data_IF_695990691663
#
_entry.id   IF_695990691663
#
_cell.length_a   1.000
_cell.length_b   1.000
_cell.length_c   1.000
_cell.angle_alpha   90.00
_cell.angle_beta   90.00
_cell.angle_gamma   90.00
#
_symmetry.space_group_name_H-M   'P 1'
#
loop_
_entity.id
_entity.type
_entity.pdbx_description
1 polymer ?
#
# COMPACT_ATOMS: atom_id res chain seq x y z
N UNK A 1 20.07 -16.15 2.46
CA UNK A 1 19.73 -16.73 3.57
C UNK A 1 18.30 -17.31 3.10
N UNK A 2 17.63 -18.07 3.81
CA UNK A 2 16.18 -18.44 3.18
C UNK A 2 15.21 -18.33 4.10
N UNK A 3 14.47 -17.28 4.36
CA UNK A 3 13.26 -17.07 4.93
C UNK A 3 12.21 -18.25 5.03
N UNK A 4 11.84 -18.63 6.16
CA UNK A 4 10.47 -19.52 6.43
C UNK A 4 9.75 -18.62 6.63
N UNK A 5 8.65 -18.65 4.97
CA UNK A 5 7.45 -18.25 5.47
C UNK A 5 6.76 -18.89 6.20
N UNK A 6 6.64 -18.52 7.66
CA UNK A 6 5.72 -19.16 8.46
C UNK A 6 4.39 -18.30 7.71
N UNK A 7 3.07 -18.98 6.91
CA UNK A 7 2.18 -18.96 6.63
C UNK A 7 1.10 -18.93 8.41
N UNK A 8 1.29 -18.06 8.44
CA UNK A 8 -0.19 -17.89 9.56
C UNK A 8 -1.04 -17.35 9.28
N UNK A 9 -2.56 -17.94 9.83
CA UNK A 9 -3.61 -18.09 9.55
C UNK A 9 -4.07 -16.55 9.19
N UNK A 10 -4.80 -16.06 8.88
CA UNK A 10 -5.93 -14.66 8.67
C UNK A 10 -6.35 -15.08 10.06
N UNK A 11 -6.02 -13.65 11.14
CA UNK A 11 -6.53 -13.38 12.02
C UNK A 11 -7.73 -13.35 12.55
N UNK A 12 -8.48 -13.75 13.74
CA UNK A 12 -10.27 -13.65 13.09
C UNK A 12 -10.69 -12.10 13.17
N UNK A 13 -11.86 -11.69 12.17
CA UNK A 13 -11.77 -10.22 11.85
C UNK A 13 -11.93 -9.28 12.88
N UNK A 14 -12.15 -9.94 14.05
CA UNK A 14 -12.74 -8.95 15.17
C UNK A 14 -11.57 -8.54 15.87
N UNK A 15 -10.06 -9.63 15.41
CA UNK A 15 -8.86 -8.95 16.34
C UNK A 15 -8.26 -7.98 15.43
N UNK A 16 -8.21 -8.22 14.50
CA UNK A 16 -8.07 -6.96 13.02
C UNK A 16 -8.67 -5.98 13.48
N UNK A 17 -10.36 -5.83 13.85
CA UNK A 17 -10.84 -4.61 14.12
C UNK A 17 -10.23 -4.00 15.54
N UNK A 18 -9.66 -4.59 16.65
CA UNK A 18 -8.93 -4.19 17.74
C UNK A 18 -7.94 -2.59 17.15
N UNK A 19 -7.04 -3.14 16.27
CA UNK A 19 -5.96 -2.64 15.94
C UNK A 19 -6.49 -1.27 15.27
N UNK A 20 -7.35 -1.09 14.96
CA UNK A 20 -8.58 0.44 14.36
C UNK A 20 -8.52 1.11 15.80
N UNK A 21 -8.45 0.71 16.90
CA UNK A 21 -8.82 1.59 18.15
C UNK A 21 -7.98 2.59 18.18
N UNK A 22 -6.56 2.44 18.09
CA UNK A 22 -5.62 3.89 18.48
C UNK A 22 -5.79 4.65 17.32
N UNK A 23 -6.14 4.65 16.41
CA UNK A 23 -6.57 5.77 15.07
C UNK A 23 -8.05 6.27 15.74
N UNK A 24 -8.68 5.54 16.42
CA UNK A 24 -10.23 5.86 16.17
C UNK A 24 -10.06 6.76 17.76
N UNK A 25 -9.19 6.76 18.07
CA UNK A 25 -9.06 7.32 19.70
C UNK A 25 -7.86 8.86 19.73
N UNK A 26 -7.16 8.60 18.19
CA UNK A 26 -6.60 10.15 17.68
C UNK A 26 -7.74 10.90 17.21
N UNK A 27 -8.54 10.47 16.47
CA UNK A 27 -9.58 11.13 16.17
C UNK A 27 -10.63 11.47 16.61
N UNK A 28 -10.98 10.82 18.20
CA UNK A 28 -11.51 10.92 19.40
C UNK A 28 -11.02 12.30 19.74
N UNK A 29 -9.76 12.16 20.27
CA UNK A 29 -9.07 13.59 20.56
C UNK A 29 -9.16 15.00 19.92
N UNK A 30 -9.51 14.91 18.26
CA UNK A 30 -9.55 16.25 17.46
C UNK A 30 -11.29 16.50 17.46
N UNK A 31 -12.08 15.72 18.40
CA UNK A 31 -13.58 16.46 18.69
C UNK A 31 -13.50 17.03 19.56
N UNK A 32 -12.47 17.17 20.63
CA UNK A 32 -12.41 17.70 21.74
C UNK A 32 -12.39 19.52 21.91
N UNK A 33 -11.88 19.81 20.44
CA UNK A 33 -12.27 21.77 19.99
C UNK A 33 -11.74 21.96 18.59
N UNK A 34 -12.19 23.05 18.29
CA UNK A 34 -12.15 23.14 16.45
C UNK A 34 -11.16 24.20 16.54
N UNK A 35 -10.16 23.32 16.52
CA UNK A 35 -8.73 24.55 16.91
C UNK A 35 -7.72 23.72 15.82
N UNK A 36 -6.77 24.40 14.77
CA UNK A 36 -5.92 24.18 13.80
C UNK A 36 -4.83 22.83 14.51
N UNK A 37 -4.44 22.86 16.11
CA UNK A 37 -3.76 22.09 16.89
C UNK A 37 -4.62 20.74 16.31
N UNK A 38 -6.05 20.28 15.95
CA UNK A 38 -6.49 18.95 15.87
C UNK A 38 -5.70 18.46 14.21
N UNK A 39 -5.37 19.00 13.56
CA UNK A 39 -4.20 18.78 12.47
C UNK A 39 -3.22 17.45 12.99
N UNK A 40 -2.36 17.84 14.10
CA UNK A 40 -1.87 16.85 14.54
C UNK A 40 -2.65 15.36 14.99
N UNK A 41 -3.54 15.66 15.69
CA UNK A 41 -3.97 14.07 16.49
C UNK A 41 -5.23 13.54 14.79
N UNK A 42 -5.21 14.34 13.93
CA UNK A 42 -5.68 13.47 12.31
C UNK A 42 -4.81 13.01 11.62
N UNK A 43 -3.68 13.87 11.69
CA UNK A 43 -2.31 13.17 10.96
C UNK A 43 -2.04 11.76 11.90
N UNK A 44 -1.98 12.15 12.69
CA UNK A 44 -1.46 10.56 13.94
C UNK A 44 -2.66 9.62 13.78
N UNK A 45 -4.24 9.88 13.64
CA UNK A 45 -5.04 8.89 13.33
C UNK A 45 -4.78 7.95 11.61
N UNK A 46 -3.86 8.42 10.85
CA UNK A 46 -3.94 8.07 10.11
C UNK A 46 -2.62 7.47 9.52
N UNK A 47 -2.05 7.66 10.51
CA UNK A 47 -0.48 6.67 10.38
C UNK A 47 -1.38 5.62 11.01
N UNK A 48 -1.40 5.60 12.71
CA UNK A 48 -2.24 4.10 13.28
C UNK A 48 -3.15 3.80 12.10
N UNK A 49 -3.83 4.30 11.48
CA UNK A 49 -4.89 3.35 10.33
C UNK A 49 -4.22 2.77 9.71
N UNK A 50 -2.93 3.45 8.70
CA UNK A 50 -2.09 2.74 7.77
C UNK A 50 -1.95 1.64 8.61
N UNK A 51 -0.96 1.98 10.01
CA UNK A 51 -0.17 0.55 10.57
C UNK A 51 -1.49 -1.04 10.68
N UNK A 52 -2.98 -0.38 11.11
CA UNK A 52 -3.87 -1.42 11.64
C UNK A 52 -4.24 -2.02 10.00
N UNK A 53 -3.91 -1.36 9.23
CA UNK A 53 -4.82 -2.24 7.83
C UNK A 53 -3.71 -3.21 7.33
N UNK A 54 -2.53 -1.93 7.30
CA UNK A 54 -1.10 -3.66 6.61
C UNK A 54 -1.14 -4.52 7.73
N UNK A 55 -1.46 -4.39 8.80
CA UNK A 55 -1.57 -5.90 9.92
C UNK A 55 -3.39 -6.57 9.60
N UNK A 56 -4.10 -5.80 9.44
CA UNK A 56 -5.14 -6.96 9.03
C UNK A 56 -4.57 -7.28 7.92
N UNK A 57 -3.88 -7.00 6.30
CA UNK A 57 -3.59 -7.27 5.55
C UNK A 57 -2.77 -8.46 5.11
N UNK A 58 -2.16 -8.80 7.16
CA UNK A 58 -1.61 -10.04 6.75
C UNK A 58 0.07 -9.29 6.83
N UNK A 59 0.59 -8.37 6.92
CA UNK A 59 1.82 -7.63 6.79
C UNK A 59 2.27 -7.13 8.51
N UNK A 60 2.65 -8.42 9.25
CA UNK A 60 3.69 -7.94 10.41
C UNK A 60 4.66 -8.57 9.97
N UNK A 61 6.10 -7.05 9.74
CA UNK A 61 7.23 -7.23 10.01
C UNK A 61 8.10 -6.83 11.00
N UNK A 62 7.04 -6.50 12.16
CA UNK A 62 8.13 -6.40 13.71
C UNK A 62 6.85 -7.48 14.82
N UNK A 63 7.44 -7.23 15.45
CA UNK A 63 7.26 -8.62 16.93
C UNK A 63 5.72 -7.84 17.17
N UNK A 64 5.90 -7.06 17.17
CA UNK A 64 4.49 -5.93 17.96
C UNK A 64 3.99 -4.90 17.10
N UNK A 65 2.98 -4.59 17.34
CA UNK A 65 2.32 -3.81 17.02
C UNK A 65 2.68 -1.96 17.39
N UNK A 66 2.87 -2.18 18.83
CA UNK A 66 3.61 -0.63 19.14
C UNK A 66 4.98 -0.43 18.37
N UNK A 67 5.62 -1.81 18.36
CA UNK A 67 6.99 -1.46 17.72
C UNK A 67 6.92 -1.14 16.13
N UNK A 68 5.63 -2.05 15.17
CA UNK A 68 5.41 -0.99 13.78
C UNK A 68 4.97 0.60 13.82
N UNK A 69 4.02 0.76 14.65
CA UNK A 69 3.60 2.21 14.88
C UNK A 69 4.74 2.93 15.15
N UNK A 70 5.81 2.59 16.04
CA UNK A 70 6.87 3.70 16.64
C UNK A 70 7.84 3.75 15.35
N UNK A 71 8.44 2.71 14.69
CA UNK A 71 9.35 2.66 13.66
C UNK A 71 8.65 2.55 12.14
N UNK A 72 7.67 2.53 11.61
CA UNK A 72 7.34 2.07 10.57
C UNK A 72 6.16 3.70 10.30
N UNK A 73 5.16 4.02 11.02
CA UNK A 73 3.97 4.90 11.91
C UNK A 73 5.21 6.38 11.64
N UNK A 74 6.56 6.53 12.01
CA UNK A 74 7.24 7.64 12.17
C UNK A 74 7.31 8.08 10.69
N UNK A 75 7.73 7.16 9.88
CA UNK A 75 8.32 7.35 8.52
C UNK A 75 7.46 7.45 7.48
N UNK A 76 6.34 7.29 7.53
CA UNK A 76 4.75 7.53 7.48
C UNK A 76 4.24 8.87 8.03
N UNK A 77 4.57 8.78 8.85
CA UNK A 77 4.23 10.66 9.23
C UNK A 77 4.64 11.98 8.86
N UNK A 78 5.77 11.56 8.75
CA UNK A 78 6.95 13.01 8.45
C UNK A 78 6.44 13.07 6.38
N UNK A 79 6.25 11.58 6.05
CA UNK A 79 6.07 11.88 4.74
C UNK A 79 4.47 12.41 4.42
N UNK A 80 3.49 11.80 5.13
CA UNK A 80 2.39 12.28 4.76
C UNK A 80 1.91 13.64 5.77
N UNK A 81 2.81 14.58 6.96
CA UNK A 81 2.82 15.71 7.01
C UNK A 81 3.18 16.69 6.36
N UNK A 82 4.55 16.00 5.31
CA UNK A 82 4.87 16.90 3.91
C UNK A 82 4.14 17.19 3.11
N UNK A 83 3.46 15.99 3.02
CA UNK A 83 2.36 15.82 1.40
C UNK A 83 1.08 16.55 1.91
N UNK A 84 0.55 16.65 3.18
CA UNK A 84 -0.43 17.72 3.87
C UNK A 84 -0.21 18.82 3.89
N UNK A 85 1.24 19.24 4.49
CA UNK A 85 1.24 20.17 4.07
C UNK A 85 1.79 21.03 2.77
N UNK A 86 2.19 20.40 1.64
CA UNK A 86 1.89 20.79 0.01
C UNK A 86 0.83 20.87 -0.17
N UNK A 87 -0.49 20.03 0.38
CA UNK A 87 -1.70 20.36 -0.08
C UNK A 87 -2.03 21.68 0.43
N UNK A 88 -2.20 21.67 1.69
CA UNK A 88 -2.49 23.12 2.30
C UNK A 88 -1.84 24.54 1.95
N UNK A 89 -0.72 24.62 1.59
CA UNK A 89 0.02 25.64 0.69
C UNK A 89 -0.53 25.45 -0.53
N UNK A 90 -0.69 24.84 -1.48
CA UNK A 90 -1.10 24.99 -2.79
C UNK A 90 -2.93 25.29 -2.94
N UNK A 91 -3.79 24.68 -1.75
CA UNK A 91 -4.92 24.85 -2.02
C UNK A 91 -5.19 26.53 -1.28
N UNK A 92 -4.62 26.80 0.14
CA UNK A 92 -4.99 28.04 0.51
C UNK A 92 -5.14 29.10 0.19
N UNK A 93 -4.54 29.62 -1.06
CA UNK A 93 -4.26 30.73 -1.72
C UNK A 93 -5.93 30.38 -2.86
N UNK A 94 -5.73 29.89 -3.60
CA UNK A 94 -7.27 29.43 -4.49
C UNK A 94 -8.69 29.07 -3.60
N UNK A 95 -8.39 29.08 -2.35
CA UNK A 95 -9.28 28.80 -1.76
C UNK A 95 -10.05 30.08 -1.08
N UNK A 96 -8.90 30.71 -0.61
CA UNK A 96 -9.48 32.47 -0.13
C UNK A 96 -10.08 33.06 -1.24
N UNK A 97 -9.26 33.19 -1.97
CA UNK A 97 -9.75 33.44 -3.33
C UNK A 97 -11.19 33.70 -3.74
N UNK A 98 -11.88 32.21 -3.70
CA UNK A 98 -12.94 32.19 -3.40
C UNK A 98 -14.18 32.53 -2.79
N UNK A 99 -13.11 32.55 -1.39
CA UNK A 99 -14.45 33.18 -0.68
C UNK A 99 -14.47 34.42 -0.46
N UNK A 100 -13.49 35.14 -0.67
CA UNK A 100 -13.65 36.77 -1.46
C UNK A 100 -14.88 36.93 -2.48
N UNK A 101 -14.23 36.39 -3.56
CA UNK A 101 -14.84 36.41 -5.27
C UNK A 101 -15.25 34.88 -5.61
N UNK A 102 -16.55 34.68 -5.62
CA UNK A 102 -17.52 33.62 -6.64
C UNK A 102 -16.95 33.42 -7.96
N UNK A 103 -15.79 33.75 -8.81
CA UNK A 103 -15.36 33.89 -9.64
C UNK A 103 -14.80 32.72 -10.25
N UNK A 104 -15.26 31.97 -11.87
CA UNK A 104 -14.80 30.80 -12.65
C UNK A 104 -12.79 31.11 -12.53
N UNK A 105 -12.44 32.21 -12.73
CA UNK A 105 -11.18 31.70 -12.47
C UNK A 105 -10.67 31.13 -11.29
N UNK A 106 -11.17 31.22 -9.97
CA UNK A 106 -10.67 31.05 -8.58
C UNK A 106 -10.78 29.18 -8.51
N UNK A 107 -11.75 29.03 -9.33
CA UNK A 107 -12.47 27.89 -9.51
C UNK A 107 -11.52 26.58 -10.50
N UNK A 108 -11.34 27.28 -11.95
CA UNK A 108 -10.60 26.94 -12.52
C UNK A 108 -8.68 26.45 -11.95
N UNK A 109 -8.30 27.74 -11.10
CA UNK A 109 -6.83 27.65 -9.96
C UNK A 109 -6.66 26.51 -9.58
N UNK A 110 -8.18 26.36 -8.28
CA UNK A 110 -8.32 25.21 -7.50
C UNK A 110 -7.93 24.24 -8.29
N UNK A 111 -8.58 23.70 -9.52
CA UNK A 111 -9.03 22.12 -10.28
C UNK A 111 -7.77 22.34 -10.48
N UNK A 112 -6.96 22.96 -11.31
CA UNK A 112 -5.37 23.01 -11.56
C UNK A 112 -4.83 22.41 -10.40
N UNK A 113 -4.31 23.49 -9.11
CA UNK A 113 -4.12 22.71 -7.94
C UNK A 113 -4.13 21.36 -7.59
N UNK A 114 -5.52 21.30 -7.49
CA UNK A 114 -5.57 19.88 -6.78
C UNK A 114 -5.07 18.84 -7.97
N UNK A 115 -4.90 19.39 -9.28
CA UNK A 115 -4.93 18.26 -10.67
C UNK A 115 -2.53 18.11 -10.16
N UNK A 116 -1.81 19.77 -9.67
CA UNK A 116 -0.59 19.31 -9.69
C UNK A 116 -0.21 18.73 -8.65
N UNK A 117 -1.40 18.88 -7.42
CA UNK A 117 -1.32 17.97 -5.66
C UNK A 117 -1.08 16.56 -6.16
N UNK A 118 -2.05 16.11 -7.11
CA UNK A 118 -2.28 14.56 -7.78
C UNK A 118 -0.62 14.52 -8.79
N UNK A 119 0.25 15.01 -8.89
CA UNK A 119 1.21 15.18 -10.42
C UNK A 119 2.09 14.79 -9.83
N UNK A 120 2.51 15.99 -8.24
CA UNK A 120 3.43 15.57 -7.22
C UNK A 120 3.74 14.11 -6.66
N UNK A 121 2.66 13.52 -6.62
CA UNK A 121 2.40 11.95 -5.95
C UNK A 121 2.73 10.94 -7.54
N UNK A 122 3.00 11.19 -8.71
CA UNK A 122 2.96 10.85 -10.23
C UNK A 122 4.06 9.20 -9.68
N UNK A 123 5.31 9.78 -9.10
CA UNK A 123 6.57 8.38 -9.36
C UNK A 123 6.67 8.54 -7.28
N UNK A 124 5.78 9.22 -6.56
CA UNK A 124 6.05 8.94 -5.16
C UNK A 124 4.87 8.04 -4.20
N UNK A 125 3.64 7.96 -4.75
CA UNK A 125 2.71 7.06 -4.33
C UNK A 125 2.80 6.13 -3.60
N UNK A 126 3.82 4.85 -4.13
CA UNK A 126 4.24 3.62 -3.49
C UNK A 126 5.09 3.58 -2.40
N UNK A 127 5.82 5.06 -2.15
CA UNK A 127 6.52 5.09 -0.95
C UNK A 127 6.23 5.34 0.61
N UNK A 128 4.83 5.91 0.62
CA UNK A 128 3.73 5.67 1.49
C UNK A 128 3.19 4.46 2.25
N UNK A 129 2.94 3.39 1.24
CA UNK A 129 3.06 2.31 1.72
C UNK A 129 4.15 1.28 1.71
N UNK A 130 5.22 1.12 0.72
CA UNK A 130 6.30 0.85 0.66
C UNK A 130 7.10 0.86 2.82
N UNK A 131 7.12 1.82 3.03
CA UNK A 131 7.42 2.02 4.37
C UNK A 131 6.97 0.81 5.51
N UNK A 132 5.51 0.45 4.86
CA UNK A 132 5.10 -0.16 6.11
C UNK A 132 5.49 -1.77 5.86
N UNK A 133 5.45 -1.88 4.47
CA UNK A 133 5.72 -3.60 3.62
C UNK A 133 7.26 -3.94 3.10
N UNK A 134 8.03 -2.74 3.21
CA UNK A 134 9.49 -3.27 2.76
C UNK A 134 10.22 -3.18 4.07
N UNK A 135 10.99 -4.28 3.99
CA UNK A 135 11.50 -4.17 5.89
C UNK A 135 13.29 -3.99 5.10
N UNK A 136 13.46 -3.70 4.29
CA UNK A 136 15.26 -3.40 3.76
C UNK A 136 15.10 -2.14 3.18
N UNK A 137 14.41 -1.44 3.46
CA UNK A 137 13.83 0.19 3.79
C UNK A 137 14.97 0.77 4.55
N UNK A 138 15.15 -0.13 6.05
CA UNK A 138 15.60 0.21 7.15
C UNK A 138 16.91 -0.82 7.72
N UNK A 139 17.86 0.43 7.66
CA UNK A 139 19.30 -0.16 8.13
C UNK A 139 19.71 -1.24 8.96
N UNK A 140 19.61 -2.11 9.16
CA UNK A 140 20.17 -3.35 10.16
C UNK A 140 20.71 -2.72 11.29
N UNK A 141 20.33 -2.89 12.32
CA UNK A 141 20.53 -2.78 13.89
C UNK A 141 22.24 -2.56 14.15
N UNK A 142 22.63 -1.88 14.15
CA UNK A 142 24.42 -1.51 14.70
C UNK A 142 24.64 -0.84 13.32
N UNK A 143 24.47 -0.43 12.36
CA UNK A 143 25.27 0.24 11.26
C UNK A 143 25.06 1.33 10.86
N UNK A 144 24.92 2.42 11.65
CA UNK A 144 24.85 3.89 11.09
C UNK A 144 24.40 4.54 12.20
N UNK A 145 25.44 5.96 12.23
CA UNK A 145 25.15 6.90 12.92
C UNK A 145 24.24 8.20 12.45
N UNK A 146 23.52 7.50 11.63
CA UNK A 146 22.17 8.78 10.87
C UNK A 146 20.76 8.95 11.53
N UNK A 147 20.01 9.21 11.24
CA UNK A 147 18.55 9.39 11.37
C UNK A 147 17.45 7.90 10.38
N UNK A 148 17.65 7.31 11.44
CA UNK A 148 16.96 5.59 10.82
C UNK A 148 15.47 6.33 9.75
N UNK A 149 14.88 7.65 10.49
CA UNK A 149 13.98 8.17 9.36
C UNK A 149 13.98 8.50 8.28
N UNK A 150 14.93 9.18 8.10
CA UNK A 150 15.31 9.56 6.68
C UNK A 150 15.62 9.08 5.90
N UNK A 151 16.29 7.80 6.35
CA UNK A 151 17.43 6.51 5.45
C UNK A 151 15.92 5.51 4.76
N UNK A 152 14.84 5.30 5.69
CA UNK A 152 13.93 4.73 5.68
C UNK A 152 13.01 5.53 4.06
N UNK A 153 12.87 6.60 4.41
CA UNK A 153 11.92 7.12 3.67
C UNK A 153 12.70 7.45 2.46
N UNK A 154 13.98 7.81 2.31
CA UNK A 154 14.81 7.68 1.19
C UNK A 154 14.94 6.93 0.40
N UNK A 155 14.74 5.58 0.96
CA UNK A 155 14.97 4.33 0.19
C UNK A 155 13.66 3.90 -0.19
N UNK A 156 12.50 3.87 0.47
CA UNK A 156 11.50 3.96 -0.19
C UNK A 156 10.83 4.66 -1.28
N UNK A 157 11.49 6.04 -1.09
CA UNK A 157 10.96 7.19 -2.26
C UNK A 157 11.80 6.39 -3.69
N UNK A 158 13.20 6.59 -3.34
CA UNK A 158 13.90 6.05 -4.43
C UNK A 158 13.68 4.91 -5.11
N UNK A 159 13.14 3.50 -4.78
CA UNK A 159 12.03 2.78 -4.47
C UNK A 159 10.69 2.37 -5.37
N UNK A 160 10.43 3.53 -4.58
CA UNK A 160 8.82 3.79 -5.27
C UNK A 160 8.61 4.26 -6.64
N UNK A 161 9.89 5.22 -6.36
CA UNK A 161 10.17 5.56 -8.21
C UNK A 161 10.36 4.89 -9.23
N UNK A 162 10.96 3.30 -8.91
CA UNK A 162 11.43 2.50 -9.86
C UNK A 162 10.39 1.75 -10.27
N UNK A 163 9.41 1.80 -9.21
CA UNK A 163 8.08 0.75 -9.36
C UNK A 163 7.35 1.25 -10.12
N UNK A 164 7.23 3.11 -9.94
CA UNK A 164 6.05 3.75 -10.47
C UNK A 164 6.39 4.09 -12.21
N UNK A 165 7.90 3.45 -12.68
CA UNK A 165 8.50 3.55 -14.06
C UNK A 165 7.46 2.70 -14.63
N UNK A 166 7.61 1.69 -14.74
CA UNK A 166 6.40 0.39 -15.53
C UNK A 166 5.54 1.11 -15.52
N UNK A 167 4.82 1.24 -16.80
CA UNK A 167 3.47 1.84 -17.16
C UNK A 167 2.10 1.53 -16.81
N UNK A 168 1.75 1.16 -15.44
CA UNK A 168 1.10 1.36 -14.59
C UNK A 168 0.20 2.78 -14.16
N UNK A 169 0.03 3.20 -15.05
CA UNK A 169 -0.26 4.68 -14.87
C UNK A 169 -1.59 5.23 -14.37
N UNK A 170 -2.38 4.79 -15.14
CA UNK A 170 -3.82 5.08 -14.38
C UNK A 170 -4.20 3.80 -13.55
N UNK A 171 -4.24 2.47 -13.63
CA UNK A 171 -4.93 1.92 -12.75
C UNK A 171 -4.28 1.66 -11.46
N UNK A 172 -3.43 1.75 -11.40
CA UNK A 172 -2.25 1.88 -9.94
C UNK A 172 -1.88 3.25 -9.35
N UNK A 173 -1.90 3.99 -9.53
CA UNK A 173 -1.53 5.33 -9.43
C UNK A 173 -2.36 6.56 -8.85
N UNK A 174 -3.86 6.52 -9.79
CA UNK A 174 -4.39 7.56 -9.89
C UNK A 174 -5.25 6.96 -8.41
N UNK A 175 -6.13 5.79 -8.06
CA UNK A 175 -6.69 5.61 -6.99
C UNK A 175 -5.96 5.76 -5.68
N UNK A 176 -4.27 5.59 -5.81
CA UNK A 176 -3.70 5.34 -4.58
C UNK A 176 -3.32 7.05 -4.08
N UNK A 177 -3.12 7.99 -5.35
CA UNK A 177 -2.99 9.01 -5.07
C UNK A 177 -3.86 10.10 -5.25
N UNK A 178 -5.67 9.70 -5.18
CA UNK A 178 -6.58 10.77 -5.31
C UNK A 178 -7.00 10.17 -3.63
N UNK A 179 -6.73 8.71 -3.15
CA UNK A 179 -7.10 8.31 -1.84
C UNK A 179 -5.95 9.22 -0.67
N UNK A 180 -4.97 9.73 -1.20
CA UNK A 180 -3.85 10.40 -0.47
C UNK A 180 -4.32 11.81 -0.38
N UNK A 181 -4.41 12.24 -1.45
CA UNK A 181 -5.09 13.53 -1.27
C UNK A 181 -6.69 13.92 -1.29
N UNK A 182 -7.41 12.94 -1.45
CA UNK A 182 -8.99 12.78 0.02
C UNK A 182 -8.59 12.89 1.20
N UNK A 183 -7.46 12.09 1.78
CA UNK A 183 -7.41 11.88 2.96
C UNK A 183 -6.72 13.42 3.96
N UNK A 184 -5.52 13.43 2.80
CA UNK A 184 -4.59 14.76 3.11
C UNK A 184 -5.91 16.00 3.06
N UNK A 185 -6.93 16.30 2.02
CA UNK A 185 -7.39 17.33 2.13
C UNK A 185 -8.53 17.40 2.83
N UNK A 186 -9.26 16.39 3.26
CA UNK A 186 -10.07 15.76 4.45
C UNK A 186 -9.67 15.98 5.63
N UNK A 187 -8.85 15.67 6.06
CA UNK A 187 -7.61 16.35 7.46
C UNK A 187 -7.59 17.59 8.05
N UNK A 188 -6.68 18.04 6.89
CA UNK A 188 -6.92 19.57 6.32
C UNK A 188 -8.61 20.18 6.40
N UNK A 189 -9.31 19.95 5.90
CA UNK A 189 -10.66 20.79 6.41
C UNK A 189 -11.27 20.42 7.42
N UNK A 190 -11.60 19.46 7.77
CA UNK A 190 -12.01 19.01 9.54
C UNK A 190 -10.96 19.39 10.36
N UNK A 191 -9.48 19.80 10.43
CA UNK A 191 -8.81 20.87 11.28
C UNK A 191 -9.06 22.25 11.88
N UNK A 192 -10.20 22.74 10.83
CA UNK A 192 -10.63 24.32 11.09
C UNK A 192 -9.87 25.19 10.45
N UNK A 193 -9.11 24.94 9.79
CA UNK A 193 -8.12 25.80 8.89
C UNK A 193 -8.32 26.41 7.86
N UNK A 194 -9.56 26.22 7.05
CA UNK A 194 -10.03 26.60 6.19
C UNK A 194 -11.76 27.25 6.48
N UNK A 195 -12.17 27.16 8.03
CA UNK A 195 -13.29 27.20 7.71
C UNK A 195 -14.20 26.52 8.79
N UNK A 196 -15.06 27.42 10.08
CA UNK A 196 -15.21 26.35 11.11
C UNK A 196 -16.91 26.04 10.30
N UNK A 197 -16.76 24.73 10.64
CA UNK A 197 -18.06 23.94 10.27
C UNK A 197 -19.19 24.15 11.78
N UNK A 198 -20.29 23.83 11.43
CA UNK A 198 -21.24 23.76 12.44
C UNK A 198 -20.97 22.57 13.19
N UNK A 199 -20.72 22.69 14.77
CA UNK A 199 -19.75 21.27 15.40
C UNK A 199 -20.92 20.02 15.25
N UNK A 200 -21.59 19.58 14.81
CA UNK A 200 -22.70 18.68 14.82
C UNK A 200 -22.27 18.16 13.63
N UNK A 201 -22.27 18.81 12.48
CA UNK A 201 -21.52 18.65 11.06
C UNK A 201 -20.36 18.27 10.85
N UNK A 202 -19.08 18.37 11.84
CA UNK A 202 -18.24 18.43 12.31
C UNK A 202 -17.94 16.86 12.42
N UNK A 203 -18.59 16.92 13.41
CA UNK A 203 -18.30 15.45 14.37
C UNK A 203 -19.05 14.37 13.61
N UNK A 204 -19.66 14.68 12.98
CA UNK A 204 -20.84 13.63 11.60
C UNK A 204 -19.45 12.93 10.48
N UNK A 205 -18.89 14.27 10.31
CA UNK A 205 -17.98 14.29 9.16
C UNK A 205 -16.28 13.58 9.92
N UNK A 206 -15.98 13.62 11.01
CA UNK A 206 -15.12 13.72 11.38
C UNK A 206 -15.29 11.38 12.00
N UNK A 207 -16.41 11.54 12.19
CA UNK A 207 -16.81 9.72 12.17
C UNK A 207 -16.80 9.20 11.01
N UNK A 208 -17.67 9.62 10.10
CA UNK A 208 -17.25 9.34 8.37
C UNK A 208 -15.48 9.21 8.08
N UNK A 209 -15.27 10.36 8.19
CA UNK A 209 -13.50 10.33 8.03
C UNK A 209 -13.04 8.99 8.94
N UNK A 210 -13.06 8.98 9.96
CA UNK A 210 -12.22 7.65 10.71
C UNK A 210 -13.19 5.78 10.23
N UNK A 211 -14.19 6.08 10.44
CA UNK A 211 -14.73 4.95 9.97
C UNK A 211 -15.21 4.49 8.42
N UNK A 212 -14.42 5.29 7.63
CA UNK A 212 -15.09 4.98 6.24
C UNK A 212 -13.95 5.18 5.26
N UNK A 213 -13.64 6.46 5.18
CA UNK A 213 -12.61 7.09 4.22
C UNK A 213 -11.28 6.98 4.72
N UNK A 214 -10.84 6.91 6.04
CA UNK A 214 -9.32 6.62 6.39
C UNK A 214 -9.15 5.34 6.45
N UNK A 215 -10.19 4.19 7.14
CA UNK A 215 -9.77 2.68 6.39
C UNK A 215 -9.30 2.40 5.23
N UNK A 216 -10.48 2.91 4.24
CA UNK A 216 -11.06 2.56 2.66
C UNK A 216 -9.46 3.11 2.07
N UNK A 217 -9.52 4.30 2.35
CA UNK A 217 -8.29 5.22 1.83
C UNK A 217 -6.71 4.42 2.13
N UNK A 218 -6.66 4.54 3.34
CA UNK A 218 -5.37 3.22 3.75
C UNK A 218 -5.28 1.73 3.08
N UNK A 219 -6.81 1.38 2.92
CA UNK A 219 -6.53 0.08 2.38
C UNK A 219 -6.10 0.16 0.41
N UNK A 220 -6.92 1.18 -0.07
CA UNK A 220 -6.38 1.40 -1.41
C UNK A 220 -5.18 1.24 -1.09
N UNK A 221 -4.16 2.15 -1.25
CA UNK A 221 -2.89 2.60 -1.25
C UNK A 221 -1.90 1.18 -0.58
N UNK A 222 -2.12 0.20 0.55
CA UNK A 222 -1.47 -0.59 1.03
C UNK A 222 -1.32 -1.67 -0.53
N UNK A 223 -2.95 -1.88 -0.68
CA UNK A 223 -3.05 -3.31 -1.65
C UNK A 223 -2.43 -2.92 -3.12
N UNK A 224 -2.85 -1.13 -3.15
CA UNK A 224 -1.69 -0.97 -4.62
C UNK A 224 -0.39 -1.00 -4.62
N UNK A 225 -0.03 -0.66 -3.32
CA UNK A 225 1.94 -1.13 -3.38
C UNK A 225 2.01 -1.90 -3.27
N UNK A 226 1.09 -3.50 -2.16
CA UNK A 226 1.46 -4.58 -2.53
C UNK A 226 1.41 -5.07 -4.16
N UNK A 227 0.35 -4.44 -4.62
CA UNK A 227 0.38 -5.53 -6.12
C UNK A 227 1.58 -5.15 -6.99
N UNK A 228 2.28 -3.40 -6.92
CA UNK A 228 3.21 -2.90 -7.61
C UNK A 228 4.66 -3.91 -7.30
N UNK A 229 4.52 -4.01 -5.63
CA UNK A 229 5.78 -5.16 -5.82
C UNK A 229 5.45 -6.35 -5.75
N UNK A 230 4.63 -6.98 -6.00
CA UNK A 230 4.37 -8.67 -6.16
C UNK A 230 4.38 -8.52 -7.72
N UNK A 231 4.20 -7.46 -8.52
CA UNK A 231 4.27 -7.91 -10.25
C UNK A 231 5.57 -7.44 -9.92
N UNK A 232 6.91 -6.73 -9.92
CA UNK A 232 8.27 -6.51 -9.53
C UNK A 232 8.69 -8.18 -9.02
N UNK A 233 8.38 -8.28 -8.14
CA UNK A 233 8.86 -9.66 -8.09
C UNK A 233 8.59 -10.54 -8.77
N UNK A 234 7.73 -10.85 -9.45
CA UNK A 234 7.10 -11.69 -10.66
C UNK A 234 8.43 -11.38 -11.76
N UNK A 235 8.24 -9.97 -12.56
CA UNK A 235 9.02 -9.76 -13.09
C UNK A 235 10.60 -10.02 -13.28
N UNK A 236 11.40 -9.43 -12.18
CA UNK A 236 12.60 -10.42 -11.71
C UNK A 236 12.90 -11.89 -11.33
N UNK A 237 11.91 -12.25 -11.19
CA UNK A 237 12.02 -14.31 -10.54
C UNK A 237 12.02 -14.64 -12.71
N UNK A 238 11.50 -13.86 -13.32
CA UNK A 238 11.08 -14.30 -14.51
C UNK A 238 12.16 -13.75 -15.57
N UNK A 239 12.91 -12.72 -15.33
CA UNK A 239 14.41 -12.53 -16.01
C UNK A 239 15.79 -13.15 -15.30
N UNK A 240 15.47 -13.70 -14.34
CA UNK A 240 16.20 -14.35 -13.15
C UNK A 240 16.10 -16.08 -13.89
N UNK A 241 15.10 -16.48 -14.56
CA UNK A 241 14.97 -17.50 -15.03
C UNK A 241 15.19 -17.50 -16.10
N UNK A 242 15.66 -16.27 -16.79
CA UNK A 242 15.56 -15.65 -18.31
C UNK A 242 17.41 -15.33 -18.56
N UNK A 243 18.50 -15.38 -17.23
CA UNK A 243 20.06 -15.16 -17.62
C UNK A 243 20.93 -16.29 -18.12
N UNK A 244 20.56 -16.30 -19.71
CA UNK A 244 21.68 -17.20 -20.74
C UNK A 244 20.91 -19.28 -20.81
N UNK A 245 19.81 -18.68 -21.28
CA UNK A 245 19.43 -19.57 -22.64
C UNK A 245 20.27 -18.86 -23.53
N UNK A 246 21.13 -19.10 -23.92
CA UNK A 246 21.92 -19.40 -25.43
C UNK A 246 20.58 -20.13 -26.33
N UNK A 247 20.97 -19.53 -27.55
CA UNK A 247 19.71 -20.24 -28.19
C UNK A 247 19.72 -22.02 -28.42
N UNK A 248 19.67 -22.80 -27.17
CA UNK A 248 18.74 -24.17 -27.19
C UNK A 248 17.02 -23.80 -27.17
N UNK A 249 16.69 -23.57 -28.33
CA UNK A 249 15.33 -23.76 -28.54
C UNK A 249 15.11 -24.63 -27.75
N UNK A 250 14.49 -24.91 -26.26
CA UNK A 250 13.70 -26.49 -26.12
C UNK A 250 12.27 -26.58 -27.12
N UNK A 251 12.89 -26.72 -27.93
CA UNK A 251 11.74 -27.51 -28.91
C UNK A 251 11.24 -28.51 -28.07
N UNK A 252 9.50 -28.22 -27.78
CA UNK A 252 8.78 -29.42 -27.19
C UNK A 252 9.40 -30.49 -27.86
N UNK A 253 9.80 -31.89 -26.30
CA UNK A 253 10.55 -32.22 -27.17
C UNK A 253 9.51 -32.86 -28.30
N UNK A 254 10.32 -33.61 -29.32
CA UNK A 254 9.06 -33.94 -30.83
C UNK A 254 8.38 -35.33 -29.72
N UNK A 255 6.51 -35.22 -30.29
CA UNK A 255 6.43 -36.48 -29.67
C UNK A 255 7.13 -38.16 -30.35
N UNK A 256 8.08 -38.15 -29.06
CA UNK A 256 9.04 -39.67 -29.19
C UNK A 256 7.60 -40.90 -30.07
N UNK A 257 7.97 -41.24 -31.17
CA UNK A 257 6.92 -41.88 -32.44
C UNK A 257 7.52 -42.91 -31.47
N UNK A 258 6.48 -43.52 -30.60
CA UNK A 258 6.82 -44.84 -29.94
C UNK A 258 6.86 -46.12 -30.72
N UNK A 259 7.75 -47.09 -30.92
CA UNK A 259 8.19 -47.91 -31.91
C UNK A 259 6.41 -48.88 -32.07
N UNK A 260 5.98 -49.80 -33.20
CA UNK A 260 4.85 -50.46 -32.45
C UNK A 260 5.12 -51.40 -31.80
N UNK A 261 6.66 -51.62 -31.19
CA UNK A 261 6.54 -52.78 -29.99
C UNK A 261 6.06 -52.32 -28.87
N UNK A 262 6.87 -50.80 -28.86
CA UNK A 262 6.62 -50.04 -27.46
C UNK A 262 4.90 -49.59 -27.16
N UNK A 263 4.17 -49.58 -28.67
CA UNK A 263 3.08 -49.12 -28.73
C UNK A 263 1.98 -50.25 -27.87
N UNK A 264 2.68 -51.60 -27.67
CA UNK A 264 1.92 -52.73 -27.90
C UNK A 264 2.69 -53.20 -26.55
N UNK A 265 3.99 -53.13 -25.56
CA UNK A 265 4.17 -53.33 -24.77
C UNK A 265 3.45 -53.10 -23.41
N UNK A 266 2.78 -53.58 -23.17
CA UNK A 266 1.61 -53.33 -21.95
C UNK A 266 0.57 -54.35 -22.67
N UNK A 267 0.11 -55.33 -21.47
CA UNK A 267 -1.05 -55.96 -21.80
C UNK A 267 -2.41 -54.83 -21.71
N UNK A 268 -3.54 -54.77 -21.58
CA UNK A 268 -4.48 -53.54 -21.84
C UNK A 268 -5.18 -53.50 -20.20
N UNK A 269 -5.17 -54.55 -19.29
CA UNK A 269 -5.01 -54.79 -18.01
C UNK A 269 -4.40 -53.69 -17.19
N UNK A 270 -2.76 -53.94 -17.10
CA UNK A 270 -2.11 -53.24 -16.79
C UNK A 270 -2.31 -52.06 -16.94
N UNK A 271 -2.35 -51.04 -18.08
CA UNK A 271 -3.13 -50.03 -18.47
C UNK A 271 -4.02 -49.43 -17.44
N UNK A 272 -5.23 -50.20 -17.22
CA UNK A 272 -6.37 -50.18 -16.59
C UNK A 272 -5.59 -49.92 -14.88
N UNK A 273 -4.87 -50.97 -14.66
CA UNK A 273 -4.13 -50.94 -13.34
C UNK A 273 -3.91 -49.97 -12.96
N UNK A 274 -2.43 -49.13 -13.82
CA UNK A 274 -2.25 -48.10 -13.43
C UNK A 274 -2.95 -46.75 -12.95
N UNK A 275 -4.06 -46.83 -14.41
CA UNK A 275 -4.88 -45.95 -14.20
C UNK A 275 -5.67 -45.41 -12.70
N UNK A 276 -6.19 -46.83 -12.53
CA UNK A 276 -6.72 -47.00 -10.73
C UNK A 276 -5.75 -46.83 -10.01
N UNK A 277 -4.23 -47.03 -10.35
CA UNK A 277 -3.53 -46.70 -9.01
C UNK A 277 -2.98 -45.39 -8.97
N UNK A 278 -3.39 -44.85 -10.00
CA UNK A 278 -3.11 -43.13 -10.03
C UNK A 278 -3.93 -42.62 -10.02
N UNK A 279 -5.38 -42.56 -9.40
CA UNK A 279 -6.67 -42.30 -9.42
C UNK A 279 -7.04 -42.12 -8.25
N UNK A 280 -5.89 -43.84 -7.21
CA UNK A 280 -6.42 -43.99 -5.99
C UNK A 280 -4.98 -43.42 -5.13
N UNK A 281 -4.33 -42.71 -5.70
CA UNK A 281 -3.02 -41.75 -5.35
C UNK A 281 -1.73 -42.87 -4.73
N UNK A 282 -1.63 -44.00 -4.90
CA UNK A 282 -0.64 -44.73 -4.54
C UNK A 282 0.43 -44.98 -5.81
N UNK A 283 1.62 -43.92 -5.75
CA UNK A 283 2.36 -43.75 -6.17
C UNK A 283 3.95 -43.39 -5.63
N UNK A 284 4.23 -44.36 -4.47
CA UNK A 284 5.10 -45.12 -3.98
C UNK A 284 5.49 -46.30 -3.76
N UNK A 285 5.97 -47.17 -4.52
CA UNK A 285 7.11 -47.71 -3.49
C UNK A 285 8.26 -48.37 -5.48
#
# INVERSE_FOLDING_TARGET
MAYSKSHRRPAPLLSSIAWFVPGLLAVAIATIGAHPLTLIPLLLANTLTMAAVCHAIGFDPEPSFSRTVLRRGAAHLVMFTTYAALVFLLVAGPMLWLSQQHGLGATVLLAAVLVAALAVLWRLWPAFGLVFVWDDAYPAQGQHEGSWIFTATARSIAFGRHLSREERFFTHFLPAALALLVLAFAAIALSGLYGVLPTEMRTAALAIYAVVLMPLGCLVIANRTLRALLCEGRHVRRSQVLPGDDLIAVTPPAPVALSEEERTAGTPEQATALLDATRDGDIER
#
